data_IF_103842238520
#
_entry.id   IF_103842238520
#
_cell.length_a   1.000
_cell.length_b   1.000
_cell.length_c   1.000
_cell.angle_alpha   90.00
_cell.angle_beta   90.00
_cell.angle_gamma   90.00
#
_symmetry.space_group_name_H-M   'P 1'
#
loop_
_entity.id
_entity.type
_entity.pdbx_description
1 polymer ?
#
# COMPACT_ATOMS: atom_id res chain seq x y z
N UNK A 1 1.60 19.73 13.83
CA UNK A 1 0.30 19.21 14.41
C UNK A 1 0.12 17.68 15.21
N UNK A 2 0.05 18.11 16.51
CA UNK A 2 0.07 17.02 17.30
C UNK A 2 -1.17 16.58 17.76
N UNK A 3 -1.94 15.38 17.51
CA UNK A 3 -3.02 15.67 18.05
C UNK A 3 -3.43 15.15 19.20
N UNK A 4 -3.76 15.80 20.29
CA UNK A 4 -4.20 15.80 21.52
C UNK A 4 -5.39 15.33 21.92
N UNK A 5 -5.79 14.29 22.74
CA UNK A 5 -6.90 13.51 23.24
C UNK A 5 -7.48 13.96 24.22
N UNK A 6 -8.28 14.60 24.39
CA UNK A 6 -8.81 15.21 25.55
C UNK A 6 -10.65 14.15 25.95
N UNK A 7 -10.31 13.90 26.99
CA UNK A 7 -11.91 13.56 27.74
C UNK A 7 -13.36 14.26 27.09
N UNK A 8 -14.82 13.50 27.28
CA UNK A 8 -15.54 14.56 27.64
C UNK A 8 -15.49 15.94 28.87
N UNK A 9 -15.28 16.14 29.09
CA UNK A 9 -14.74 16.80 30.33
C UNK A 9 -13.61 18.23 29.73
N UNK A 10 -12.82 17.74 28.63
CA UNK A 10 -11.86 19.25 28.03
C UNK A 10 -10.38 19.08 29.17
N UNK A 11 -10.28 17.89 29.91
CA UNK A 11 -9.15 17.72 30.60
C UNK A 11 -7.98 17.00 30.15
N UNK A 12 -7.12 17.55 29.27
CA UNK A 12 -6.04 16.70 29.25
C UNK A 12 -5.63 15.70 29.82
N UNK A 13 -5.53 14.14 29.82
CA UNK A 13 -4.90 13.46 30.33
C UNK A 13 -3.64 12.87 30.11
N UNK A 14 -2.67 12.89 30.95
CA UNK A 14 -1.36 12.16 30.83
C UNK A 14 -2.03 10.47 31.00
N UNK A 15 -1.30 9.81 30.64
CA UNK A 15 -1.87 8.45 30.50
C UNK A 15 -0.84 7.92 31.81
N UNK A 16 -1.65 8.37 33.16
CA UNK A 16 -0.83 7.41 34.25
C UNK A 16 -1.91 6.80 35.04
N UNK A 17 -1.05 5.14 34.96
CA UNK A 17 -1.68 3.98 35.43
C UNK A 17 -2.86 4.19 36.63
N UNK A 18 -3.58 4.27 36.52
CA UNK A 18 -4.79 3.46 37.62
C UNK A 18 -5.29 2.05 37.52
N UNK A 19 -4.68 1.26 37.92
CA UNK A 19 -5.21 -0.11 38.10
C UNK A 19 -5.73 -0.18 39.39
N UNK A 20 -6.79 -0.50 39.28
CA UNK A 20 -7.89 -0.90 40.55
C UNK A 20 -9.47 -1.03 40.51
N UNK A 21 -9.62 -2.24 40.92
CA UNK A 21 -10.75 -3.05 40.95
C UNK A 21 -12.00 -2.80 40.61
N UNK A 22 -12.63 -4.01 39.93
CA UNK A 22 -14.14 -4.76 40.26
C UNK A 22 -15.21 -4.28 40.63
N UNK A 23 -16.59 -3.76 40.11
CA UNK A 23 -17.80 -3.52 40.05
C UNK A 23 -18.55 -4.18 39.34
N UNK A 24 -19.45 -5.04 39.20
CA UNK A 24 -20.38 -5.10 37.94
C UNK A 24 -21.62 -4.50 37.81
N UNK A 25 -21.88 -3.85 36.56
CA UNK A 25 -23.18 -3.77 36.02
C UNK A 25 -23.46 -4.22 34.47
N UNK A 26 -24.76 -4.99 34.29
CA UNK A 26 -25.26 -5.54 33.23
C UNK A 26 -26.09 -4.82 32.48
N UNK A 27 -26.25 -4.21 31.80
CA UNK A 27 -27.53 -3.64 30.92
C UNK A 27 -26.89 -3.25 29.29
N UNK A 28 -27.56 -4.03 28.48
CA UNK A 28 -28.35 -3.51 27.02
C UNK A 28 -27.68 -2.66 26.24
N UNK A 29 -27.26 -3.00 25.28
CA UNK A 29 -27.16 -2.42 23.60
C UNK A 29 -25.40 -2.42 23.05
N UNK A 30 -25.34 -2.87 21.93
CA UNK A 30 -23.79 -2.51 21.42
C UNK A 30 -22.80 -3.47 21.10
N UNK A 31 -22.86 -4.63 20.91
CA UNK A 31 -21.77 -5.30 20.73
C UNK A 31 -20.45 -4.51 19.88
N UNK A 32 -20.36 -3.61 19.66
CA UNK A 32 -19.30 -2.89 19.62
C UNK A 32 -18.44 -2.11 20.74
N UNK A 33 -19.46 -1.14 21.39
CA UNK A 33 -19.59 -0.19 22.40
C UNK A 33 -19.31 -1.69 23.61
N UNK A 34 -20.03 -2.28 23.97
CA UNK A 34 -19.41 -3.47 25.10
C UNK A 34 -18.29 -3.97 24.75
N UNK A 35 -17.54 -4.51 23.48
CA UNK A 35 -16.49 -4.29 23.19
C UNK A 35 -15.10 -3.55 23.64
N UNK A 36 -15.95 -2.05 23.47
CA UNK A 36 -14.70 -1.08 24.17
C UNK A 36 -14.62 -0.93 25.69
N UNK A 37 -15.44 -1.79 25.80
CA UNK A 37 -15.76 -1.60 27.40
C UNK A 37 -15.13 -3.29 28.42
N UNK A 38 -14.99 -4.30 27.79
CA UNK A 38 -14.22 -5.38 28.32
C UNK A 38 -12.97 -4.97 29.37
N UNK A 39 -13.69 -5.42 30.60
CA UNK A 39 -11.64 -4.96 31.72
C UNK A 39 -11.17 -6.34 31.44
N UNK A 40 -11.47 -7.69 30.52
CA UNK A 40 -10.55 -8.62 30.10
C UNK A 40 -10.01 -8.55 28.57
N UNK A 41 -9.58 -7.13 28.39
CA UNK A 41 -8.66 -6.46 27.53
C UNK A 41 -7.21 -7.35 27.73
N UNK A 42 -7.73 -8.63 27.13
CA UNK A 42 -5.86 -9.15 26.63
C UNK A 42 -4.92 -8.17 26.23
N UNK A 43 -4.11 -7.72 26.49
CA UNK A 43 -3.42 -7.04 25.62
C UNK A 43 -2.62 -7.89 24.86
N UNK A 44 -2.89 -8.69 24.15
CA UNK A 44 -1.87 -9.39 22.76
C UNK A 44 -0.35 -8.60 22.74
N UNK A 45 0.14 -9.18 23.35
CA UNK A 45 1.53 -8.43 23.29
C UNK A 45 1.96 -8.99 21.93
N UNK A 46 2.90 -8.01 20.98
CA UNK A 46 3.30 -8.37 19.58
C UNK A 46 3.92 -9.36 19.61
N UNK A 47 3.56 -10.86 18.95
CA UNK A 47 3.97 -12.32 19.79
C UNK A 47 5.48 -11.61 18.12
N UNK A 48 6.62 -11.99 18.82
CA UNK A 48 7.49 -12.18 17.43
C UNK A 48 7.00 -13.08 16.46
N UNK A 49 7.30 -12.09 14.79
CA UNK A 49 6.58 -12.70 14.01
C UNK A 49 7.29 -14.19 13.80
N UNK A 50 6.35 -14.90 12.62
CA UNK A 50 6.48 -16.18 12.17
C UNK A 50 6.89 -15.43 10.85
N UNK A 51 7.97 -14.56 10.77
CA UNK A 51 8.38 -13.97 9.16
C UNK A 51 9.18 -14.80 8.47
N UNK A 52 9.72 -16.14 8.64
CA UNK A 52 9.86 -17.80 7.79
C UNK A 52 9.18 -17.70 6.75
N UNK A 53 7.72 -17.20 6.93
CA UNK A 53 6.82 -17.41 5.80
C UNK A 53 6.70 -16.02 4.33
N UNK A 54 7.79 -15.26 4.68
CA UNK A 54 7.31 -14.12 4.07
C UNK A 54 8.63 -14.50 3.15
N UNK A 55 8.75 -14.22 1.78
CA UNK A 55 9.61 -13.96 0.85
C UNK A 55 10.28 -12.79 0.83
N UNK A 56 11.20 -12.27 1.80
CA UNK A 56 11.86 -10.83 1.76
C UNK A 56 13.47 -10.97 0.86
N UNK A 57 13.86 -9.85 0.40
CA UNK A 57 14.98 -9.59 -0.08
C UNK A 57 15.71 -10.39 -1.32
N UNK A 58 16.40 -10.43 -1.41
CA UNK A 58 17.05 -11.37 -2.96
C UNK A 58 16.35 -12.47 -3.02
N UNK A 59 15.92 -13.57 -2.51
CA UNK A 59 14.40 -14.40 -3.21
C UNK A 59 13.49 -13.70 -3.46
N UNK A 60 13.28 -12.94 -2.55
CA UNK A 60 12.03 -11.89 -3.58
C UNK A 60 11.89 -11.63 -5.07
N UNK A 61 13.33 -10.86 -5.08
CA UNK A 61 13.46 -10.29 -6.31
C UNK A 61 13.75 -11.19 -7.26
N UNK A 62 14.72 -12.34 -7.41
CA UNK A 62 14.79 -13.29 -8.26
C UNK A 62 13.09 -13.89 -8.36
N UNK A 63 12.21 -13.85 -7.48
CA UNK A 63 11.11 -14.84 -7.54
C UNK A 63 10.10 -13.94 -8.57
N UNK A 64 10.05 -12.38 -7.94
CA UNK A 64 9.34 -11.64 -9.22
C UNK A 64 10.23 -10.99 -10.70
N UNK A 65 11.38 -11.54 -10.62
CA UNK A 65 11.85 -11.15 -12.46
C UNK A 65 11.31 -12.90 -13.10
N UNK A 66 11.25 -13.81 -12.31
CA UNK A 66 10.78 -15.39 -12.47
C UNK A 66 9.29 -15.12 -13.42
N UNK A 67 8.87 -13.74 -12.69
CA UNK A 67 7.28 -13.59 -12.92
C UNK A 67 6.76 -13.07 -13.74
N UNK A 68 7.93 -11.75 -14.25
CA UNK A 68 7.92 -11.07 -15.13
C UNK A 68 8.28 -11.99 -16.51
N UNK A 69 9.31 -13.04 -16.86
CA UNK A 69 9.67 -13.42 -17.33
C UNK A 69 8.13 -14.52 -17.84
N UNK A 70 7.56 -15.26 -16.81
CA UNK A 70 6.46 -15.89 -17.31
C UNK A 70 5.04 -14.97 -17.72
N UNK A 71 5.41 -13.70 -17.19
CA UNK A 71 4.32 -13.45 -17.90
C UNK A 71 4.45 -12.63 -19.43
N UNK A 72 5.76 -12.75 -19.42
CA UNK A 72 5.93 -12.28 -21.13
C UNK A 72 5.57 -14.01 -22.05
N UNK A 73 6.00 -14.38 -21.86
CA UNK A 73 6.26 -16.19 -21.91
C UNK A 73 4.99 -16.97 -22.16
N UNK A 74 4.03 -16.76 -21.15
CA UNK A 74 2.80 -17.88 -21.33
C UNK A 74 1.75 -17.47 -20.57
N UNK A 75 1.90 -16.79 -19.48
CA UNK A 75 0.68 -16.05 -18.56
C UNK A 75 0.38 -14.92 -18.51
N UNK A 76 0.89 -13.66 -19.33
CA UNK A 76 0.57 -12.40 -19.30
C UNK A 76 -0.97 -12.35 -19.92
N UNK A 77 -1.34 -13.25 -21.20
CA UNK A 77 -2.45 -12.95 -21.53
C UNK A 77 -3.56 -13.35 -20.68
N UNK A 78 -3.67 -14.66 -19.56
CA UNK A 78 -4.23 -14.51 -18.38
C UNK A 78 -4.54 -13.40 -17.41
N UNK A 79 -3.41 -12.98 -17.33
CA UNK A 79 -3.41 -11.82 -16.29
C UNK A 79 -4.14 -10.27 -16.92
N UNK A 80 -3.93 -10.13 -18.42
CA UNK A 80 -4.99 -9.44 -18.64
C UNK A 80 -6.23 -9.50 -18.59
N UNK A 81 -6.71 -10.82 -19.25
CA UNK A 81 -8.02 -11.13 -19.55
C UNK A 81 -8.95 -11.25 -17.99
N UNK A 82 -7.80 -11.72 -16.59
CA UNK A 82 -8.37 -11.33 -15.21
C UNK A 82 -8.37 -9.98 -14.98
N UNK A 83 -7.81 -9.11 -15.39
CA UNK A 83 -7.76 -7.92 -15.06
C UNK A 83 -8.74 -6.83 -15.61
N UNK A 84 -9.27 -7.23 -17.25
CA UNK A 84 -10.26 -6.78 -17.77
C UNK A 84 -11.56 -7.28 -17.45
N UNK A 85 -11.95 -8.33 -16.37
CA UNK A 85 -12.89 -9.22 -15.78
C UNK A 85 -13.14 -8.21 -14.75
N UNK A 86 -12.59 -7.61 -13.88
CA UNK A 86 -12.67 -6.74 -12.76
C UNK A 86 -13.35 -5.49 -13.22
N UNK A 87 -12.95 -5.27 -14.32
CA UNK A 87 -13.24 -3.95 -15.23
C UNK A 87 -12.84 -2.40 -14.48
N UNK A 88 -13.02 -1.04 -15.07
CA UNK A 88 -12.42 0.01 -14.23
C UNK A 88 -13.53 0.61 -13.62
N UNK A 89 -13.30 0.73 -12.55
CA UNK A 89 -13.91 1.67 -11.28
C UNK A 89 -13.99 2.57 -11.55
N UNK A 90 -15.27 3.18 -11.51
CA UNK A 90 -15.47 4.97 -12.13
C UNK A 90 -16.11 5.11 -10.53
N UNK A 91 -15.76 6.33 -10.54
CA UNK A 91 -16.28 7.38 -9.22
C UNK A 91 -17.52 7.44 -9.49
N UNK A 92 -18.58 7.30 -8.54
CA UNK A 92 -19.67 8.41 -8.62
C UNK A 92 -20.53 9.24 -7.40
N UNK A 93 -20.61 10.40 -8.03
CA UNK A 93 -20.80 11.54 -6.78
C UNK A 93 -22.13 10.76 -6.19
N UNK A 94 -21.66 11.57 -5.25
CA UNK A 94 -23.86 11.27 -4.77
C UNK A 94 -23.53 12.43 -3.48
N UNK A 95 -23.48 13.93 -3.70
CA UNK A 95 -23.24 15.24 -2.93
C UNK A 95 -24.76 15.12 -2.24
N UNK A 96 -25.71 14.71 -3.30
CA UNK A 96 -27.58 14.82 -3.21
C UNK A 96 -28.14 15.87 -4.18
N UNK A 97 -27.28 16.85 -4.67
CA UNK A 97 -27.58 17.77 -6.13
C UNK A 97 -27.12 16.86 -7.45
N UNK A 98 -28.17 17.10 -7.87
CA UNK A 98 -28.58 16.32 -9.06
C UNK A 98 -27.36 16.85 -10.33
N UNK A 99 -27.36 17.91 -10.18
CA UNK A 99 -26.38 18.81 -11.65
C UNK A 99 -25.30 19.13 -11.15
N UNK A 100 -24.72 19.03 -9.83
CA UNK A 100 -23.75 18.98 -9.38
C UNK A 100 -22.70 17.50 -9.56
N UNK A 101 -23.89 16.49 -9.40
CA UNK A 101 -23.19 15.39 -9.46
C UNK A 101 -22.92 14.73 -11.43
N UNK A 102 -23.58 15.34 -11.64
CA UNK A 102 -23.23 15.53 -13.10
C UNK A 102 -22.58 15.67 -13.97
N UNK A 103 -21.92 17.44 -13.17
CA UNK A 103 -21.23 18.18 -13.26
C UNK A 103 -19.84 17.21 -13.18
N UNK A 104 -19.80 16.71 -12.01
CA UNK A 104 -18.51 15.56 -11.03
C UNK A 104 -18.26 14.52 -12.14
N UNK A 105 -19.67 14.08 -12.76
CA UNK A 105 -19.11 12.79 -13.79
C UNK A 105 -18.68 13.14 -14.96
N UNK A 106 -18.97 14.25 -15.64
CA UNK A 106 -18.94 14.86 -16.80
C UNK A 106 -17.18 15.16 -16.97
N UNK A 107 -16.75 16.08 -15.63
CA UNK A 107 -15.41 16.85 -14.96
C UNK A 107 -13.79 15.35 -15.10
N UNK A 108 -14.66 13.94 -14.71
CA UNK A 108 -14.22 12.85 -14.31
C UNK A 108 -14.06 11.99 -15.60
N UNK A 109 -14.83 12.22 -16.75
CA UNK A 109 -15.30 11.61 -17.65
C UNK A 109 -14.08 12.62 -18.96
N UNK A 110 -13.88 13.53 -18.74
CA UNK A 110 -13.37 14.61 -19.74
C UNK A 110 -11.25 14.21 -19.24
N UNK A 111 -11.30 14.38 -17.79
CA UNK A 111 -9.89 14.07 -17.37
C UNK A 111 -9.45 13.41 -17.01
N UNK A 112 -10.28 12.28 -16.94
CA UNK A 112 -9.37 11.05 -16.26
C UNK A 112 -9.57 9.93 -17.09
N UNK A 113 -10.78 9.81 -17.79
CA UNK A 113 -11.16 8.89 -18.71
C UNK A 113 -11.06 8.99 -20.30
N UNK A 114 -11.15 10.16 -20.93
CA UNK A 114 -11.08 10.59 -21.99
C UNK A 114 -9.13 11.13 -22.61
N UNK A 115 -8.86 11.71 -21.40
CA UNK A 115 -7.48 12.35 -21.19
C UNK A 115 -6.53 11.18 -21.20
N UNK A 116 -5.07 11.07 -21.68
CA UNK A 116 -4.26 10.56 -21.25
C UNK A 116 -2.93 11.05 -20.03
N UNK A 117 -3.54 12.01 -19.84
CA UNK A 117 -2.91 12.84 -18.33
C UNK A 117 -3.28 12.37 -17.11
N UNK A 118 -3.84 11.20 -16.75
CA UNK A 118 -4.41 10.57 -15.64
C UNK A 118 -2.98 10.04 -15.07
N UNK A 119 -2.12 9.71 -15.48
CA UNK A 119 -0.71 9.21 -15.27
C UNK A 119 0.67 10.39 -15.65
N UNK A 120 1.09 10.20 -14.71
CA UNK A 120 2.74 10.49 -15.46
C UNK A 120 3.66 10.75 -15.94
N UNK A 121 3.44 9.14 -16.63
CA UNK A 121 3.92 9.07 -17.90
C UNK A 121 3.30 9.26 -19.08
N UNK A 122 1.78 9.95 -18.99
CA UNK A 122 1.46 10.21 -20.43
C UNK A 122 0.81 8.68 -21.17
N UNK A 123 0.93 8.11 -20.52
CA UNK A 123 0.58 6.68 -21.30
C UNK A 123 -0.53 5.87 -20.87
N UNK A 124 -1.23 6.20 -19.66
CA UNK A 124 -2.65 5.80 -19.63
C UNK A 124 -3.59 6.69 -19.07
N UNK A 125 -5.02 6.45 -19.74
CA UNK A 125 -5.95 7.59 -18.56
C UNK A 125 -6.35 6.36 -17.78
N UNK A 126 -7.34 6.47 -16.96
CA UNK A 126 -7.73 5.80 -15.56
C UNK A 126 -8.45 4.43 -15.75
N UNK A 127 -8.96 4.12 -16.77
CA UNK A 127 -9.25 2.56 -16.93
C UNK A 127 -8.26 2.12 -17.62
N UNK A 128 -7.35 2.04 -18.43
CA UNK A 128 -6.17 1.08 -18.95
C UNK A 128 -4.88 1.16 -17.65
N UNK A 129 -4.81 2.15 -16.37
CA UNK A 129 -4.09 2.35 -15.41
C UNK A 129 -4.53 1.62 -14.49
N UNK A 130 -5.87 1.77 -14.88
CA UNK A 130 -6.25 0.36 -13.45
C UNK A 130 -6.05 -0.94 -13.48
N UNK A 131 -6.37 -1.36 -14.83
CA UNK A 131 -6.01 -2.67 -15.45
C UNK A 131 -4.70 -3.04 -15.66
N UNK A 132 -3.47 -1.98 -15.64
CA UNK A 132 -2.18 -1.75 -15.74
C UNK A 132 -1.82 -2.46 -14.52
N UNK A 133 -2.24 -1.54 -13.30
CA UNK A 133 -1.66 -1.91 -12.00
C UNK A 133 -2.21 -2.64 -11.71
N UNK A 134 -3.74 -3.31 -12.40
CA UNK A 134 -4.28 -5.29 -11.43
C UNK A 134 -2.94 -6.18 -11.96
N UNK A 135 -3.21 -5.76 -13.32
CA UNK A 135 -2.10 -6.88 -13.81
C UNK A 135 -0.72 -6.85 -13.48
N UNK A 136 -0.01 -5.77 -12.87
CA UNK A 136 1.11 -6.12 -11.97
C UNK A 136 1.07 -6.31 -10.81
N UNK A 137 -0.10 -5.93 -9.95
CA UNK A 137 -0.32 -6.85 -9.07
C UNK A 137 -0.55 -8.47 -8.84
N UNK A 138 -1.31 -8.71 -9.76
CA UNK A 138 -1.30 -10.10 -10.10
C UNK A 138 -0.30 -10.68 -10.26
N UNK A 139 0.99 -10.51 -11.26
CA UNK A 139 1.83 -11.04 -12.01
C UNK A 139 3.10 -10.65 -10.35
N UNK A 140 3.43 -9.98 -10.00
CA UNK A 140 4.48 -9.55 -9.53
C UNK A 140 4.20 -9.45 -7.85
N UNK A 141 2.73 -9.48 -7.46
CA UNK A 141 2.58 -9.69 -6.13
C UNK A 141 2.14 -8.48 -5.70
N UNK A 142 2.45 -7.15 -5.73
CA UNK A 142 2.08 -6.01 -5.71
C UNK A 142 2.80 -4.84 -6.42
N UNK A 143 2.67 -3.92 -5.94
CA UNK A 143 2.83 -2.56 -6.57
C UNK A 143 2.26 -0.65 -6.18
N UNK A 144 3.07 0.25 -6.61
CA UNK A 144 2.39 1.41 -5.85
C UNK A 144 1.66 2.28 -6.59
N UNK A 145 0.93 2.93 -6.51
CA UNK A 145 0.52 4.14 -6.93
C UNK A 145 0.89 5.31 -6.10
N UNK A 146 1.72 6.18 -6.91
CA UNK A 146 1.70 7.40 -5.43
C UNK A 146 0.90 8.53 -6.37
N UNK A 147 0.12 9.34 -5.40
CA UNK A 147 -0.18 10.69 -6.17
C UNK A 147 0.25 11.57 -5.64
N UNK A 148 0.57 12.49 -7.20
CA UNK A 148 1.38 13.70 -7.23
C UNK A 148 0.05 14.37 -7.98
N UNK A 149 1.26 15.59 -8.43
CA UNK A 149 0.23 16.17 -9.43
C UNK A 149 1.54 16.62 -10.82
N UNK A 150 0.45 17.19 -11.58
CA UNK A 150 1.20 17.48 -13.09
C UNK A 150 2.03 19.35 -12.30
N UNK A 151 2.67 19.70 -13.61
CA UNK A 151 3.21 21.07 -13.27
C UNK A 151 2.30 22.01 -13.59
N UNK A 152 1.17 22.05 -14.00
CA UNK A 152 -0.01 22.97 -13.53
C UNK A 152 -0.56 23.34 -12.28
N UNK A 153 -0.62 21.71 -11.61
CA UNK A 153 -0.65 21.77 -10.21
C UNK A 153 -1.89 20.80 -10.32
N UNK A 154 -2.29 20.10 -11.39
CA UNK A 154 -3.51 18.85 -11.39
C UNK A 154 -3.28 17.33 -10.96
N UNK A 155 -3.86 16.92 -10.22
CA UNK A 155 -3.81 15.79 -9.70
C UNK A 155 -3.47 14.25 -10.73
N UNK A 156 -2.31 13.82 -10.17
CA UNK A 156 -1.45 12.98 -11.69
C UNK A 156 -1.55 11.50 -10.24
N UNK A 157 -0.90 10.68 -11.19
CA UNK A 157 -0.94 9.36 -10.57
C UNK A 157 0.75 8.75 -11.14
N UNK A 158 1.34 8.36 -10.52
CA UNK A 158 2.42 7.58 -11.19
C UNK A 158 2.53 6.45 -9.99
N UNK A 159 2.52 4.94 -10.98
CA UNK A 159 2.70 3.57 -11.33
C UNK A 159 4.41 3.34 -10.88
N UNK A 160 4.70 2.76 -9.68
CA UNK A 160 5.91 1.98 -9.21
C UNK A 160 6.29 0.44 -9.01
N UNK A 161 6.38 -0.41 -9.68
CA UNK A 161 6.76 -1.72 -10.23
C UNK A 161 6.73 -2.11 -8.51
N UNK A 162 6.95 -3.91 -8.35
CA UNK A 162 7.25 -4.48 -7.28
C UNK A 162 8.73 -3.97 -7.18
N UNK A 163 9.75 -4.05 -7.88
CA UNK A 163 11.01 -4.27 -7.65
C UNK A 163 11.42 -2.47 -7.35
N UNK A 164 10.87 -1.40 -8.10
CA UNK A 164 10.99 -0.35 -7.76
C UNK A 164 10.81 0.42 -6.32
N UNK A 165 10.00 -0.45 -5.78
CA UNK A 165 9.88 -0.42 -4.24
C UNK A 165 10.72 -1.48 -3.32
N UNK A 166 12.05 -0.89 -2.93
CA UNK A 166 12.93 -1.92 -2.15
C UNK A 166 13.84 -0.99 -1.10
N UNK A 167 14.48 -1.51 -0.63
CA UNK A 167 15.75 -1.46 0.49
C UNK A 167 17.16 -0.89 -0.62
N UNK A 168 17.85 0.09 -0.42
CA UNK A 168 18.43 0.63 -0.69
C UNK A 168 19.85 -0.26 -0.81
N UNK A 169 20.88 -0.48 -1.01
CA UNK A 169 21.96 -1.36 -1.44
C UNK A 169 23.22 -1.19 0.30
N UNK A 170 22.96 -2.44 0.93
CA UNK A 170 23.35 -2.36 2.56
C UNK A 170 22.38 -2.35 3.19
N UNK A 171 20.70 -2.22 2.93
CA UNK A 171 20.17 -2.08 4.11
C UNK A 171 19.29 -3.06 4.63
N UNK A 172 19.77 -3.78 5.88
CA UNK A 172 18.94 -4.89 6.00
C UNK A 172 17.51 -5.17 6.52
N UNK A 173 16.42 -5.97 6.29
CA UNK A 173 15.21 -6.07 6.63
C UNK A 173 15.04 -6.51 8.31
N UNK A 174 13.78 -5.21 8.34
CA UNK A 174 13.51 -5.38 9.99
C UNK A 174 14.68 -4.30 10.87
N UNK A 175 15.74 -4.35 10.58
CA UNK A 175 16.08 -2.56 10.82
C UNK A 175 15.70 -1.06 10.67
N UNK A 176 15.01 -0.96 11.54
CA UNK A 176 14.88 0.62 12.09
C UNK A 176 13.10 0.43 11.30
N UNK A 177 12.91 -1.24 11.37
CA UNK A 177 11.01 -0.93 11.01
C UNK A 177 10.94 -1.28 9.57
N UNK A 178 11.95 -1.47 8.37
CA UNK A 178 11.91 -1.21 7.02
C UNK A 178 12.02 -2.66 6.66
N UNK A 179 10.96 -3.06 5.58
CA UNK A 179 10.88 -4.30 5.16
C UNK A 179 10.94 -4.36 3.49
N UNK A 180 12.03 -4.43 3.00
CA UNK A 180 11.84 -4.81 1.48
C UNK A 180 11.03 -2.97 0.67
N UNK A 181 11.79 -2.17 1.33
CA UNK A 181 11.49 -0.55 1.05
C UNK A 181 10.00 -0.51 1.68
N UNK A 182 9.35 -1.48 2.00
CA UNK A 182 8.43 -0.86 3.35
C UNK A 182 8.57 -0.47 4.51
N UNK A 183 8.56 0.78 5.18
CA UNK A 183 8.34 0.86 6.82
C UNK A 183 6.81 0.28 7.51
N UNK A 184 7.01 -0.29 8.51
CA UNK A 184 6.10 -0.70 9.38
C UNK A 184 6.28 -0.67 10.77
N UNK A 185 5.01 -0.38 11.31
CA UNK A 185 4.72 0.14 12.55
C UNK A 185 4.64 -1.61 13.45
N UNK A 186 4.68 -1.30 14.46
CA UNK A 186 4.22 -2.66 15.71
C UNK A 186 3.04 -3.54 15.05
N UNK A 187 2.38 -2.90 14.60
CA UNK A 187 0.69 -3.45 14.12
C UNK A 187 0.88 -4.06 12.43
N UNK A 188 2.16 -3.71 11.68
CA UNK A 188 2.20 -4.39 10.55
C UNK A 188 1.91 -3.24 9.40
N UNK A 189 1.12 -2.20 10.38
CA UNK A 189 0.67 -0.75 9.07
C UNK A 189 1.59 -0.20 8.24
N UNK A 190 1.54 0.72 6.95
CA UNK A 190 2.38 0.70 5.92
C UNK A 190 2.46 2.03 6.53
N UNK A 191 3.98 2.92 7.06
CA UNK A 191 3.80 3.78 7.34
C UNK A 191 4.62 4.93 6.26
N UNK A 192 5.55 4.38 5.32
CA UNK A 192 6.46 5.22 4.19
C UNK A 192 6.80 3.53 3.28
N UNK A 193 7.03 4.06 2.49
CA UNK A 193 7.64 3.29 1.19
C UNK A 193 8.96 4.00 0.36
N UNK A 194 9.81 3.27 0.05
CA UNK A 194 11.32 3.90 -0.42
C UNK A 194 11.06 3.02 -2.03
N UNK A 195 11.27 3.90 -3.10
CA UNK A 195 11.18 4.22 -4.26
C UNK A 195 12.76 4.57 -4.71
N UNK A 196 13.38 2.74 -5.27
CA UNK A 196 14.62 3.13 -5.71
C UNK A 196 14.95 4.32 -6.58
N UNK A 197 15.95 4.70 -6.98
CA UNK A 197 16.38 5.57 -8.22
C UNK A 197 16.97 5.27 -9.09
N UNK A 198 16.28 5.72 -10.15
CA UNK A 198 16.84 5.41 -11.57
C UNK A 198 18.32 5.63 -12.43
N UNK A 199 18.27 7.01 -11.56
CA UNK A 199 19.26 8.04 -11.93
C UNK A 199 20.57 8.14 -11.02
N UNK A 200 20.80 7.31 -10.54
CA UNK A 200 21.91 7.05 -9.94
C UNK A 200 23.32 6.47 -10.53
N UNK A 201 24.41 7.50 -10.65
CA UNK A 201 25.61 6.63 -11.50
C UNK A 201 26.17 5.78 -11.26
N UNK A 202 26.32 4.34 -11.98
CA UNK A 202 27.02 3.46 -11.65
C UNK A 202 28.03 3.20 -10.57
N UNK A 203 29.00 4.54 -10.43
CA UNK A 203 29.97 4.83 -9.96
C UNK A 203 29.88 5.90 -8.80
N UNK A 204 28.19 5.81 -8.43
CA UNK A 204 28.06 6.76 -6.68
C UNK A 204 29.02 5.86 -6.15
N UNK A 205 29.43 6.20 -4.98
CA UNK A 205 30.63 6.32 -3.77
C UNK A 205 29.69 5.58 -2.61
N UNK A 206 29.60 4.25 -1.99
CA UNK A 206 29.24 4.05 -0.64
C UNK A 206 28.09 5.00 0.13
N UNK A 207 28.83 5.93 -0.05
CA UNK A 207 27.93 7.18 0.78
C UNK A 207 26.95 8.03 0.44
N UNK A 208 26.95 8.24 -1.12
CA UNK A 208 26.16 8.51 -1.56
C UNK A 208 24.94 7.88 -2.48
N UNK A 209 25.65 6.51 -2.49
CA UNK A 209 24.23 5.10 -2.58
C UNK A 209 23.74 5.32 -1.50
N UNK A 210 24.52 5.32 -0.51
CA UNK A 210 23.33 4.93 1.03
C UNK A 210 22.21 5.86 1.63
N UNK A 211 22.45 7.43 1.19
CA UNK A 211 22.02 8.25 1.74
C UNK A 211 21.07 8.81 0.33
N UNK A 212 21.19 8.35 -0.92
CA UNK A 212 20.77 8.97 -1.67
C UNK A 212 19.87 7.96 -3.04
N UNK A 213 19.88 6.77 -2.59
CA UNK A 213 19.13 5.23 -3.25
C UNK A 213 17.72 5.61 -3.23
N UNK A 214 16.81 6.46 -2.63
CA UNK A 214 15.53 6.31 -3.13
C UNK A 214 14.68 7.41 -2.25
N UNK A 215 13.62 7.71 -2.93
CA UNK A 215 12.89 8.69 -2.50
C UNK A 215 11.59 7.78 -1.48
N UNK A 216 11.24 8.79 -0.15
CA UNK A 216 10.70 8.32 0.76
C UNK A 216 9.25 8.71 0.32
N UNK A 217 8.45 8.09 0.44
CA UNK A 217 7.00 8.80 -0.01
C UNK A 217 6.03 7.97 1.12
N UNK A 218 5.66 9.08 1.68
CA UNK A 218 4.41 8.62 3.09
C UNK A 218 3.37 8.09 2.66
N UNK A 219 2.69 7.07 3.62
CA UNK A 219 1.85 5.76 3.07
C UNK A 219 0.65 6.81 2.65
N UNK A 220 0.63 8.03 3.16
CA UNK A 220 -0.77 8.58 3.14
C UNK A 220 -0.82 9.42 1.96
N UNK A 221 0.44 9.44 1.27
CA UNK A 221 0.21 10.11 -0.30
C UNK A 221 0.28 8.91 -1.17
N UNK A 222 0.14 7.98 -1.34
CA UNK A 222 0.21 6.27 -1.70
C UNK A 222 -0.74 5.01 -1.36
N UNK A 223 -0.57 4.20 -2.69
CA UNK A 223 -1.58 3.33 -2.22
C UNK A 223 -0.91 2.26 -3.08
N UNK A 224 -0.58 0.84 -1.76
CA UNK A 224 -0.10 -0.39 -2.36
C UNK A 224 -1.05 -1.04 -3.13
N UNK A 225 -1.09 -1.47 -4.13
CA UNK A 225 -1.71 -2.46 -4.81
C UNK A 225 -1.13 -3.83 -4.26
N UNK A 226 -1.50 -4.93 -3.63
CA UNK A 226 -0.88 -6.41 -3.42
C UNK A 226 -1.80 -7.44 -3.09
N UNK A 227 -1.58 -8.69 -3.60
CA UNK A 227 -2.37 -9.73 -2.74
C UNK A 227 -1.28 -9.83 -2.29
N UNK A 228 -2.56 -9.89 -0.22
CA UNK A 228 -1.92 -10.29 0.93
C UNK A 228 -2.77 -11.78 1.24
N UNK A 229 -1.61 -12.44 1.25
CA UNK A 229 -1.23 -13.73 1.33
C UNK A 229 -1.70 -14.06 3.65
N UNK A 230 -1.34 -13.09 4.22
CA UNK A 230 -1.60 -13.12 5.36
C UNK A 230 -1.53 -11.25 6.26
N UNK A 231 -2.14 -10.98 7.00
CA UNK A 231 -2.60 -9.91 7.60
C UNK A 231 -1.46 -8.80 7.90
N UNK A 232 -0.42 -10.09 8.60
CA UNK A 232 0.84 -9.21 8.66
C UNK A 232 2.06 -9.00 7.54
N UNK A 233 1.42 -9.63 6.15
CA UNK A 233 2.57 -9.41 5.53
C UNK A 233 2.69 -8.26 5.06
N UNK A 234 3.90 -7.62 4.69
CA UNK A 234 4.19 -6.50 4.24
C UNK A 234 4.49 -6.09 2.58
N UNK A 235 4.58 -7.00 2.24
CA UNK A 235 4.79 -7.50 0.67
C UNK A 235 3.94 -8.01 0.26
N UNK A 236 2.88 -7.93 -1.08
CA UNK A 236 2.27 -9.10 -1.72
C UNK A 236 2.94 -10.39 -2.21
N UNK A 237 1.87 -10.61 -2.71
CA UNK A 237 2.86 -12.40 -3.01
C UNK A 237 1.89 -12.83 -4.44
N UNK A 238 2.66 -12.89 -5.31
CA UNK A 238 2.32 -12.94 -7.19
C UNK A 238 1.08 -14.18 -6.69
N UNK A 239 0.12 -14.09 -7.60
CA UNK A 239 -0.63 -15.32 -7.98
C UNK A 239 -0.01 -16.53 -8.62
N UNK A 240 0.54 -16.20 -9.55
CA UNK A 240 1.86 -17.26 -10.33
C UNK A 240 2.96 -17.55 -9.66
N UNK A 241 2.86 -17.76 -8.51
CA UNK A 241 3.99 -18.38 -7.27
C UNK A 241 3.67 -19.78 -7.86
N UNK A 242 2.73 -20.11 -8.02
CA UNK A 242 2.53 -21.70 -7.48
C UNK A 242 3.11 -22.17 -9.15
N UNK A 243 3.01 -21.24 -10.20
CA UNK A 243 3.73 -21.73 -11.57
C UNK A 243 4.74 -21.95 -11.52
N UNK A 244 5.74 -21.08 -10.44
CA UNK A 244 7.19 -21.12 -11.24
C UNK A 244 7.67 -22.76 -10.60
N UNK A 245 7.09 -23.35 -9.50
CA UNK A 245 7.38 -24.55 -8.79
C UNK A 245 6.19 -25.69 -9.20
N UNK A 246 6.14 -26.05 -10.30
CA UNK A 246 5.03 -27.32 -10.21
C UNK A 246 5.75 -28.25 -9.38
N UNK A 247 5.40 -28.33 -8.00
CA UNK A 247 5.43 -29.62 -6.97
C UNK A 247 4.86 -31.04 -7.76
#
# INVERSE_FOLDING_TARGET
>A
MSIILTDRSGRTVAPEYHSTSLGGSTGSGAGIAAAQQSPSRGYVPATNRRQKFVLTGEPRRVVVDKMRWLEHNSYGTIAARVASWVGPVRPDPKTGDKELDKEYRQWWQETAVDSLSYDASGKFNAPSYQEMAEVISLVQGDGLTVFTTDADGFPICRFFDSLAVDNPWGMTNGKDGWWDGVLVDAGHRHLAYRLLRDDIPEQANFWQTYHGMGYVVPASSAFMHGYWKHPASVRGVSAFLAAINPM
#
